data_IF_014945352945
#
_entry.id   IF_014945352945
#
_cell.length_a   1.000
_cell.length_b   1.000
_cell.length_c   1.000
_cell.angle_alpha   90.00
_cell.angle_beta   90.00
_cell.angle_gamma   90.00
#
_symmetry.space_group_name_H-M   'P 1'
#
loop_
_entity.id
_entity.type
_entity.pdbx_description
1 polymer ?
#
# COMPACT_ATOMS: atom_id res chain seq x y z
N UNK A 1 12.56 5.47 -40.33
CA UNK A 1 11.50 5.74 -40.41
C UNK A 1 11.10 6.12 -39.00
N UNK A 2 10.90 7.44 -38.51
CA UNK A 2 10.71 7.46 -36.99
C UNK A 2 9.23 7.29 -36.76
N UNK A 3 8.74 6.10 -35.88
CA UNK A 3 7.22 5.96 -35.66
C UNK A 3 6.64 7.15 -35.22
N UNK A 4 6.06 8.06 -35.52
CA UNK A 4 5.30 8.92 -34.97
C UNK A 4 4.05 8.61 -33.79
N UNK A 5 4.14 8.90 -32.98
CA UNK A 5 3.58 7.85 -31.19
C UNK A 5 2.07 8.30 -32.15
N UNK A 6 1.21 6.58 -32.39
CA UNK A 6 -0.02 6.79 -32.64
C UNK A 6 -0.98 7.58 -31.56
N UNK A 7 -1.83 8.53 -31.69
CA UNK A 7 -2.48 9.59 -30.78
C UNK A 7 -3.66 8.41 -30.50
N UNK A 8 -3.31 7.84 -29.16
CA UNK A 8 -4.18 7.30 -28.09
C UNK A 8 -5.49 7.48 -28.38
N UNK A 9 -6.65 6.52 -28.77
CA UNK A 9 -7.92 6.85 -29.02
C UNK A 9 -8.35 7.80 -27.69
N UNK A 10 -9.40 8.44 -27.17
CA UNK A 10 -10.22 8.61 -26.07
C UNK A 10 -10.52 7.95 -25.45
N UNK A 11 -10.85 6.11 -25.80
CA UNK A 11 -11.58 5.60 -25.34
C UNK A 11 -10.17 4.64 -23.91
N UNK A 12 -9.13 4.56 -25.04
CA UNK A 12 -7.98 4.18 -24.39
C UNK A 12 -7.50 4.89 -23.28
N UNK A 13 -7.24 6.48 -23.88
CA UNK A 13 -7.05 7.52 -22.37
C UNK A 13 -7.71 7.32 -21.44
N UNK A 14 -9.06 6.93 -21.82
CA UNK A 14 -10.36 6.26 -20.30
C UNK A 14 -9.82 5.58 -19.44
N UNK A 15 -9.71 4.11 -20.46
CA UNK A 15 -9.17 3.00 -19.59
C UNK A 15 -7.52 3.09 -18.63
N UNK A 16 -6.82 3.98 -19.16
CA UNK A 16 -5.45 4.09 -18.77
C UNK A 16 -5.84 4.91 -17.10
N UNK A 17 -6.40 5.78 -17.66
CA UNK A 17 -7.29 7.03 -16.34
C UNK A 17 -7.85 5.84 -15.13
N UNK A 18 -9.01 5.10 -15.88
CA UNK A 18 -9.22 3.87 -14.55
C UNK A 18 -8.06 3.07 -14.20
N UNK A 19 -7.61 2.32 -14.81
CA UNK A 19 -6.29 1.32 -14.44
C UNK A 19 -5.71 2.45 -13.55
N UNK A 20 -5.31 3.46 -14.06
CA UNK A 20 -3.95 4.26 -12.91
C UNK A 20 -4.99 4.56 -11.39
N UNK A 21 -6.40 4.90 -11.81
CA UNK A 21 -6.68 4.80 -10.47
C UNK A 21 -7.11 3.90 -9.31
N UNK A 22 -7.24 2.85 -10.02
CA UNK A 22 -7.63 1.82 -9.35
C UNK A 22 -6.20 1.05 -8.76
N UNK A 23 -5.31 1.29 -9.50
CA UNK A 23 -4.20 1.04 -8.99
C UNK A 23 -3.38 1.80 -7.81
N UNK A 24 -3.28 2.76 -7.84
CA UNK A 24 -3.04 3.79 -6.90
C UNK A 24 -3.90 3.41 -5.65
N UNK A 25 -5.36 3.21 -6.17
CA UNK A 25 -5.97 3.34 -4.68
C UNK A 25 -6.33 2.10 -3.88
N UNK A 26 -5.51 0.25 -4.91
CA UNK A 26 -4.98 -0.79 -4.06
C UNK A 26 -4.16 -0.44 -3.56
N UNK A 27 -2.77 0.30 -3.61
CA UNK A 27 -1.55 0.62 -2.95
C UNK A 27 -2.10 0.89 -1.90
N UNK A 28 -2.88 2.11 -1.99
CA UNK A 28 -3.31 2.68 -0.68
C UNK A 28 -4.15 2.06 0.53
N UNK A 29 -5.14 1.39 -0.34
CA UNK A 29 -5.96 0.11 0.97
C UNK A 29 -4.64 -0.97 1.17
N UNK A 30 -3.44 -0.95 0.83
CA UNK A 30 -2.55 -1.82 1.08
C UNK A 30 -1.87 -1.23 2.32
N UNK A 31 -1.21 -0.29 2.20
CA UNK A 31 -0.97 1.01 3.11
C UNK A 31 -1.68 0.83 4.67
N UNK A 32 -3.12 1.22 4.14
CA UNK A 32 -4.40 1.38 5.15
C UNK A 32 -4.43 -0.05 5.90
N UNK A 33 -4.55 -1.12 5.21
CA UNK A 33 -4.54 -2.41 6.10
C UNK A 33 -3.60 -2.86 6.71
N UNK A 34 -2.26 -2.16 5.98
CA UNK A 34 -1.18 -2.75 6.72
C UNK A 34 -1.39 -2.20 8.21
N UNK A 35 -1.50 -0.61 8.11
CA UNK A 35 -1.41 0.04 9.55
C UNK A 35 -2.43 -0.97 10.69
N UNK A 36 -3.56 -1.02 10.05
CA UNK A 36 -4.68 -1.64 10.60
C UNK A 36 -4.12 -3.13 11.09
N UNK A 37 -3.64 -3.61 10.50
CA UNK A 37 -3.12 -5.55 10.87
C UNK A 37 -1.93 -4.97 11.83
N UNK A 38 -1.07 -4.02 12.04
CA UNK A 38 -0.12 -3.54 12.58
C UNK A 38 -0.49 -2.97 14.22
N UNK A 39 -1.67 -2.46 14.16
CA UNK A 39 -1.67 -2.01 14.75
C UNK A 39 -2.59 -2.72 15.92
N UNK A 40 -3.62 -3.47 15.06
CA UNK A 40 -4.71 -4.34 16.17
C UNK A 40 -3.82 -5.71 16.27
N UNK A 41 -2.66 -6.31 15.95
CA UNK A 41 -2.20 -6.89 16.19
C UNK A 41 -1.36 -6.67 17.42
N UNK A 42 -1.03 -5.55 17.12
CA UNK A 42 0.27 -5.55 17.87
C UNK A 42 -0.70 -4.91 19.56
N UNK A 43 -1.74 -4.45 19.64
CA UNK A 43 -2.69 -3.85 20.74
C UNK A 43 -3.02 -5.38 21.25
N UNK A 44 -3.27 -6.31 20.56
CA UNK A 44 -3.97 -7.95 21.04
C UNK A 44 -2.30 -8.20 22.16
N UNK A 45 -1.33 -7.89 21.10
CA UNK A 45 -0.15 -8.56 21.75
C UNK A 45 0.20 -7.66 23.20
N UNK A 46 -0.13 -6.28 23.29
CA UNK A 46 -0.30 -5.35 24.08
C UNK A 46 -0.45 -6.12 25.52
N UNK A 47 -2.15 -6.26 24.95
CA UNK A 47 -2.92 -6.50 26.07
C UNK A 47 -2.94 -7.86 26.96
N UNK A 48 -1.80 -9.12 26.12
CA UNK A 48 -1.88 -10.16 26.54
C UNK A 48 -0.79 -10.36 27.64
N UNK A 49 0.34 -8.88 27.23
CA UNK A 49 1.58 -9.07 28.42
C UNK A 49 1.30 -7.97 29.39
N UNK A 50 -0.35 -7.39 30.12
CA UNK A 50 -0.59 -6.63 30.62
C UNK A 50 0.26 -4.98 30.42
N UNK A 51 0.64 -4.60 29.19
CA UNK A 51 1.52 -3.60 28.80
C UNK A 51 0.93 -2.60 29.61
N UNK A 52 1.15 -1.63 30.28
CA UNK A 52 0.59 -0.28 30.88
C UNK A 52 1.08 0.83 29.86
N UNK A 53 1.54 0.56 28.58
CA UNK A 53 1.93 1.29 27.48
C UNK A 53 1.75 0.43 26.45
N UNK A 54 1.24 0.94 25.12
CA UNK A 54 1.06 -0.17 23.96
C UNK A 54 2.72 0.15 23.41
N UNK A 55 3.82 -0.50 23.64
CA UNK A 55 4.90 -0.57 22.90
C UNK A 55 4.61 -1.39 21.58
N UNK A 56 4.43 -2.78 21.80
CA UNK A 56 4.12 -3.42 20.45
C UNK A 56 3.24 -3.23 19.59
N UNK A 57 1.77 -2.46 19.48
CA UNK A 57 1.18 -1.59 18.95
C UNK A 57 2.03 -0.56 17.95
N UNK A 58 2.88 -0.01 18.61
CA UNK A 58 3.79 1.35 18.06
C UNK A 58 5.09 0.50 17.76
N UNK A 59 5.93 -0.29 17.77
CA UNK A 59 6.84 -1.10 17.50
C UNK A 59 5.69 -1.80 15.91
N UNK A 60 4.79 -2.95 15.79
CA UNK A 60 4.45 -3.47 14.95
C UNK A 60 3.69 -2.73 13.93
N UNK A 61 3.23 -1.88 14.10
CA UNK A 61 2.56 -1.01 13.04
C UNK A 61 3.69 -0.36 12.50
N UNK A 62 4.67 0.53 12.86
CA UNK A 62 6.15 0.70 12.35
C UNK A 62 6.54 -0.07 11.70
N UNK A 63 6.81 -1.26 11.99
CA UNK A 63 6.99 -2.54 10.99
C UNK A 63 5.92 -2.60 9.97
N UNK A 64 5.07 -2.71 10.40
CA UNK A 64 4.19 -3.33 8.94
C UNK A 64 3.99 -2.19 8.10
N UNK A 65 4.47 -0.75 8.28
CA UNK A 65 4.47 0.24 7.64
C UNK A 65 5.77 0.49 6.97
N UNK A 66 6.48 -0.19 7.31
CA UNK A 66 8.16 -0.79 6.30
C UNK A 66 7.65 -1.85 4.90
N UNK A 67 7.02 -2.89 6.25
CA UNK A 67 6.63 -3.87 5.44
C UNK A 67 6.10 -3.38 4.06
N UNK A 68 5.07 -2.33 4.05
CA UNK A 68 3.85 -2.20 3.11
C UNK A 68 4.70 -1.31 1.92
N UNK A 69 5.71 -0.37 2.57
CA UNK A 69 6.45 0.37 1.64
C UNK A 69 6.99 -0.82 0.89
N UNK A 70 7.64 -1.45 1.79
CA UNK A 70 8.90 -2.06 0.71
C UNK A 70 7.77 -2.96 -0.29
N UNK A 71 7.22 -3.55 0.22
CA UNK A 71 5.87 -4.37 -0.95
C UNK A 71 5.63 -3.11 -2.16
N UNK A 72 4.85 -2.11 -1.79
CA UNK A 72 4.25 -1.10 -2.54
C UNK A 72 5.57 -0.78 -3.49
N UNK A 73 7.15 -0.36 -2.62
CA UNK A 73 7.89 -0.20 -4.14
C UNK A 73 8.31 -0.92 -4.91
N UNK A 74 8.59 -2.29 -4.64
CA UNK A 74 8.40 -3.35 -5.39
C UNK A 74 7.53 -3.77 -6.03
N UNK A 75 6.82 -3.67 -5.77
CA UNK A 75 5.54 -3.75 -7.19
C UNK A 75 5.86 -2.04 -8.04
N UNK A 76 6.03 -1.10 -7.36
CA UNK A 76 6.28 -0.14 -8.41
C UNK A 76 7.31 -0.65 -9.61
N UNK A 77 8.40 -1.26 -9.11
CA UNK A 77 9.64 -1.52 -9.97
C UNK A 77 9.12 -2.86 -10.54
N UNK A 78 8.10 -3.42 -10.14
CA UNK A 78 8.11 -4.61 -11.39
C UNK A 78 6.48 -4.12 -12.56
N UNK A 79 6.45 -2.78 -12.18
CA UNK A 79 5.28 -2.25 -13.45
C UNK A 79 6.07 -1.45 -14.59
#
# INVERSE_FOLDING_TARGET
MTKKPAKKSPEERRKEALMATAKYGGMAFELLGACLAGALIGRWVDAKMEMERPLFAVFLTILFLFVAFYMIYKQLLKD
#
